data_IF_089561143875
#
_entry.id   IF_089561143875
#
_cell.length_a   1.000
_cell.length_b   1.000
_cell.length_c   1.000
_cell.angle_alpha   90.00
_cell.angle_beta   90.00
_cell.angle_gamma   90.00
#
_symmetry.space_group_name_H-M   'P 1'
#
loop_
_entity.id
_entity.type
_entity.pdbx_description
1 polymer ?
#
# COMPACT_ATOMS: atom_id res chain seq x y z
N UNK A 1 -1.56 10.58 5.27
CA UNK A 1 -0.51 10.12 5.00
C UNK A 1 0.09 9.03 4.78
N UNK A 2 0.98 8.82 4.56
CA UNK A 2 1.53 6.54 3.88
C UNK A 2 1.27 5.98 5.41
N UNK A 3 1.98 6.71 6.32
CA UNK A 3 1.96 5.85 7.80
C UNK A 3 0.43 6.05 8.66
N UNK A 4 -0.55 6.08 8.14
CA UNK A 4 -1.58 6.41 8.69
C UNK A 4 -2.74 6.01 8.15
N UNK A 5 -2.66 6.04 6.11
CA UNK A 5 -3.70 5.78 5.34
C UNK A 5 -3.01 4.84 4.40
N UNK A 6 -2.14 4.37 4.32
CA UNK A 6 -1.56 3.09 3.21
C UNK A 6 -2.22 2.01 3.86
N UNK A 7 -2.11 1.52 5.08
CA UNK A 7 -2.53 0.22 5.46
C UNK A 7 -4.60 0.12 5.06
N UNK A 8 -5.29 1.35 4.38
CA UNK A 8 -6.48 1.50 4.21
C UNK A 8 -6.60 1.50 2.81
N UNK A 9 -5.56 2.27 1.77
CA UNK A 9 -5.66 2.50 0.48
C UNK A 9 -5.13 1.10 -0.13
N UNK A 10 -3.95 1.00 0.08
CA UNK A 10 -3.04 -0.18 -0.04
C UNK A 10 -3.27 -1.69 -0.06
N UNK A 11 -4.43 -1.64 0.90
CA UNK A 11 -5.14 -3.47 1.50
C UNK A 11 -5.43 -4.47 0.15
N UNK A 12 -6.01 -3.32 -0.43
CA UNK A 12 -6.61 -3.97 -1.74
C UNK A 12 -5.83 -4.73 -2.83
N UNK A 13 -4.80 -3.21 -3.26
CA UNK A 13 -3.81 -3.80 -4.49
C UNK A 13 -2.59 -4.64 -3.68
N UNK A 14 -2.43 -4.69 -2.58
CA UNK A 14 -1.24 -5.01 -1.53
C UNK A 14 -1.74 -6.98 -1.71
N UNK A 15 -2.70 -7.20 -1.26
CA UNK A 15 -3.60 -8.83 -1.60
C UNK A 15 -3.84 -8.95 -2.80
N UNK A 16 -4.71 -8.17 -3.60
CA UNK A 16 -5.05 -8.72 -4.93
C UNK A 16 -4.09 -8.69 -6.08
N UNK A 17 -2.98 -7.61 -5.77
CA UNK A 17 -1.70 -8.06 -7.28
C UNK A 17 -1.04 -8.81 -6.42
N UNK A 18 -0.85 -9.38 -5.05
CA UNK A 18 0.06 -10.27 -4.23
C UNK A 18 1.47 -9.57 -4.64
N UNK A 19 1.28 -8.01 -3.72
CA UNK A 19 2.79 -7.19 -3.64
C UNK A 19 4.07 -8.09 -3.29
N UNK A 20 3.38 -8.28 -2.05
CA UNK A 20 4.71 -8.55 -1.49
C UNK A 20 5.55 -7.40 -0.87
N UNK A 21 7.18 -7.86 -0.61
CA UNK A 21 7.37 -6.80 0.10
C UNK A 21 8.55 -5.73 -1.72
N UNK A 22 8.12 -4.22 -1.51
CA UNK A 22 9.35 -3.64 -2.60
C UNK A 22 10.93 -3.51 -2.32
N UNK A 23 11.77 -3.99 -3.58
CA UNK A 23 13.16 -3.77 -3.46
C UNK A 23 13.49 -2.62 -3.66
N UNK A 24 13.00 -1.69 -4.17
CA UNK A 24 13.54 -0.17 -3.68
C UNK A 24 12.45 0.83 -3.89
N UNK A 25 12.45 1.69 -2.82
CA UNK A 25 11.62 2.58 -2.47
C UNK A 25 11.85 3.72 -2.55
N UNK A 26 11.69 4.90 -3.32
CA UNK A 26 12.26 6.56 -3.56
C UNK A 26 11.32 7.57 -3.05
N UNK A 27 11.63 8.44 -2.17
CA UNK A 27 10.91 9.58 -1.92
C UNK A 27 11.42 10.67 -2.45
N UNK A 28 10.37 11.07 -3.23
CA UNK A 28 11.11 13.04 -3.36
C UNK A 28 9.82 13.63 -2.93
N UNK A 29 10.53 14.65 -2.33
CA UNK A 29 10.44 15.59 -1.35
C UNK A 29 10.09 16.98 -1.49
N UNK A 30 9.90 17.83 -2.23
CA UNK A 30 9.98 19.27 -2.63
C UNK A 30 10.33 19.94 -2.03
N UNK A 31 10.04 19.72 -0.43
CA UNK A 31 10.84 20.70 0.61
C UNK A 31 10.84 19.86 1.77
N UNK A 32 11.84 19.73 1.90
CA UNK A 32 12.63 18.21 3.08
C UNK A 32 12.77 19.04 4.19
N UNK A 33 12.56 18.44 5.56
CA UNK A 33 12.52 19.44 6.73
C UNK A 33 14.30 18.59 6.93
N UNK A 34 14.95 19.51 7.58
CA UNK A 34 15.96 19.48 8.12
C UNK A 34 15.83 18.82 9.17
N UNK A 35 15.14 18.44 9.96
CA UNK A 35 14.42 17.81 11.41
C UNK A 35 13.94 16.29 10.53
N UNK A 36 14.70 15.67 10.79
CA UNK A 36 14.04 14.13 10.21
C UNK A 36 12.96 13.22 11.25
N UNK A 37 12.44 13.86 12.25
CA UNK A 37 11.25 13.74 12.97
C UNK A 37 9.90 13.57 12.70
N UNK A 38 9.97 14.44 11.58
CA UNK A 38 8.42 14.98 11.21
C UNK A 38 8.42 14.10 9.60
N UNK A 39 6.84 14.10 9.56
CA UNK A 39 6.43 13.97 7.81
C UNK A 39 7.00 14.74 7.30
N UNK A 40 6.99 14.65 5.41
CA UNK A 40 6.84 15.88 4.62
C UNK A 40 5.74 16.33 4.52
N UNK A 41 5.62 17.66 4.37
CA UNK A 41 3.98 17.79 4.20
C UNK A 41 3.33 17.55 2.21
N UNK A 42 4.27 17.22 1.79
CA UNK A 42 4.36 17.00 0.42
C UNK A 42 4.93 16.19 -0.49
N UNK A 43 4.96 15.14 -0.70
CA UNK A 43 5.91 13.82 -1.31
C UNK A 43 5.16 13.09 -2.72
N UNK A 44 5.99 12.22 -3.09
CA UNK A 44 5.53 11.39 -3.92
C UNK A 44 6.70 10.39 -3.50
N UNK A 45 6.46 9.16 -3.27
CA UNK A 45 6.75 8.25 -2.68
C UNK A 45 6.90 7.04 -3.93
N UNK A 46 7.85 6.39 -4.44
CA UNK A 46 7.77 5.21 -5.71
C UNK A 46 8.45 4.35 -5.34
N UNK A 47 7.60 3.13 -4.63
CA UNK A 47 7.98 1.60 -5.00
C UNK A 47 7.90 0.59 -5.38
N UNK A 48 8.71 0.06 -6.06
CA UNK A 48 9.37 -1.06 -6.83
C UNK A 48 9.01 -2.64 -6.59
N UNK A 49 7.97 -3.19 -7.35
CA UNK A 49 7.82 -5.02 -7.00
C UNK A 49 8.27 -5.54 -8.00
N UNK A 50 8.84 -6.06 -7.82
CA UNK A 50 9.62 -7.17 -9.04
C UNK A 50 8.53 -8.21 -9.08
N UNK A 51 9.14 -9.22 -10.28
CA UNK A 51 8.29 -10.25 -10.75
C UNK A 51 7.52 -11.23 -9.70
N UNK A 52 6.20 -11.56 -9.91
CA UNK A 52 5.64 -12.45 -8.63
C UNK A 52 5.02 -13.81 -9.40
N UNK A 53 5.68 -14.79 -9.40
CA UNK A 53 5.43 -15.91 -10.21
C UNK A 53 5.33 -15.48 -11.54
N UNK A 54 3.81 -15.58 -12.25
CA UNK A 54 3.10 -15.12 -13.32
C UNK A 54 2.79 -13.93 -13.13
N UNK A 55 2.82 -13.22 -12.60
CA UNK A 55 2.23 -12.03 -12.37
C UNK A 55 4.06 -10.87 -12.86
N UNK A 56 3.19 -9.86 -13.40
CA UNK A 56 4.70 -8.26 -14.36
C UNK A 56 5.12 -7.58 -12.69
N UNK A 57 5.97 -7.24 -12.58
CA UNK A 57 6.70 -5.91 -11.76
C UNK A 57 5.26 -5.45 -11.61
N UNK A 58 5.64 -4.81 -10.47
CA UNK A 58 4.32 -3.69 -10.25
C UNK A 58 5.10 -2.40 -9.99
N UNK A 59 4.82 -1.06 -10.52
CA UNK A 59 5.33 0.16 -10.06
C UNK A 59 4.23 0.48 -9.22
N UNK A 60 4.79 1.32 -7.69
CA UNK A 60 3.04 1.87 -7.02
C UNK A 60 3.92 3.11 -6.54
N UNK A 61 2.88 4.29 -6.78
CA UNK A 61 3.00 5.63 -7.00
C UNK A 61 2.12 6.30 -5.60
N UNK A 62 2.82 7.10 -4.25
CA UNK A 62 2.06 7.14 -2.93
C UNK A 62 2.30 8.97 -3.34
N UNK A 63 1.23 9.60 -3.80
CA UNK A 63 1.32 11.03 -3.70
C UNK A 63 0.41 11.69 -2.43
N UNK A 64 1.30 12.68 -1.92
CA UNK A 64 0.56 13.43 -0.13
C UNK A 64 1.02 14.92 -1.04
N UNK A 65 0.05 15.32 0.24
CA UNK A 65 0.17 16.88 0.52
C UNK A 65 -0.44 17.82 -0.88
N UNK A 66 -0.04 18.26 -1.72
CA UNK A 66 -0.76 18.83 -2.89
C UNK A 66 -0.66 18.11 -4.30
N UNK A 67 0.26 17.43 -4.27
CA UNK A 67 0.80 16.14 -5.28
C UNK A 67 -0.56 15.12 -5.66
N UNK A 68 -0.29 14.93 -7.15
CA UNK A 68 -1.70 14.28 -7.44
C UNK A 68 -1.06 14.09 -8.58
N UNK A 69 -1.38 12.52 -9.10
CA UNK A 69 -0.72 11.47 -10.31
C UNK A 69 -1.75 12.42 -11.55
N UNK A 70 -0.83 12.23 -12.91
CA UNK A 70 -1.37 13.28 -13.93
C UNK A 70 -3.01 12.52 -14.66
N UNK A 71 -3.69 12.87 -15.03
CA UNK A 71 -5.13 12.23 -15.23
C UNK A 71 -4.71 12.52 -17.06
N UNK A 72 -5.15 11.23 -17.17
CA UNK A 72 -5.18 10.55 -18.79
C UNK A 72 -6.61 10.92 -19.57
N UNK A 73 -6.51 11.34 -20.52
CA UNK A 73 -8.34 11.83 -21.25
C UNK A 73 -8.96 10.29 -21.12
N UNK A 74 -8.29 9.40 -21.73
CA UNK A 74 -8.69 8.04 -21.77
C UNK A 74 -9.61 8.10 -20.64
N UNK A 75 -9.59 8.08 -19.34
CA UNK A 75 -10.30 7.63 -18.14
C UNK A 75 -11.59 8.71 -17.92
N UNK A 76 -11.86 9.50 -18.71
CA UNK A 76 -13.04 10.61 -18.79
C UNK A 76 -13.53 11.15 -17.34
N UNK A 77 -12.39 11.08 -16.37
CA UNK A 77 -12.91 12.13 -15.24
C UNK A 77 -12.02 13.28 -15.14
N UNK A 78 -13.12 13.82 -14.48
CA UNK A 78 -12.21 15.61 -14.33
C UNK A 78 -11.42 15.60 -13.25
N UNK A 79 -10.96 14.72 -12.65
CA UNK A 79 -10.13 15.15 -10.91
C UNK A 79 -10.59 14.18 -10.00
N UNK A 80 -9.27 13.96 -9.14
CA UNK A 80 -9.36 13.30 -8.52
C UNK A 80 -10.65 13.63 -6.50
N UNK A 81 -10.85 12.51 -6.06
CA UNK A 81 -11.29 12.77 -4.71
C UNK A 81 -9.88 13.19 -3.82
N UNK A 82 -10.63 13.81 -2.49
CA UNK A 82 -9.12 13.77 -1.57
C UNK A 82 -8.20 12.94 -1.35
N UNK A 83 -9.11 11.60 -1.73
CA UNK A 83 -8.15 10.39 -1.53
C UNK A 83 -8.88 9.25 -2.32
N UNK A 84 -7.98 8.19 -2.53
CA UNK A 84 -8.71 7.16 -3.64
C UNK A 84 -6.86 6.55 -4.01
N UNK A 85 -7.65 5.35 -4.54
CA UNK A 85 -6.25 4.78 -5.88
C UNK A 85 -6.87 4.41 -7.45
N UNK A 86 -5.91 4.16 -8.37
CA UNK A 86 -5.85 4.03 -9.61
C UNK A 86 -5.00 2.93 -9.46
N UNK A 87 -5.29 1.58 -10.16
CA UNK A 87 -5.00 0.24 -10.22
C UNK A 87 -4.86 0.22 -12.22
N UNK A 88 -3.66 0.90 -12.82
CA UNK A 88 -3.37 0.55 -13.97
C UNK A 88 -2.95 -0.51 -14.30
N UNK A 89 -3.60 -1.26 -15.30
CA UNK A 89 -3.62 -2.46 -15.84
C UNK A 89 -3.35 -2.17 -17.36
N UNK A 90 -2.90 -3.82 -18.27
CA UNK A 90 -3.03 -3.52 -19.78
C UNK A 90 -4.13 -3.23 -20.48
N UNK A 91 -5.49 -3.32 -19.82
CA UNK A 91 -6.41 -3.32 -21.06
C UNK A 91 -7.50 -2.36 -19.98
N UNK A 92 -7.59 -2.16 -18.89
CA UNK A 92 -8.76 -0.94 -18.25
C UNK A 92 -7.79 -0.86 -17.15
N UNK A 93 -8.36 0.01 -16.23
CA UNK A 93 -7.96 1.20 -15.19
C UNK A 93 -9.09 1.01 -14.28
N UNK A 94 -8.77 0.53 -13.15
CA UNK A 94 -9.98 0.51 -11.79
C UNK A 94 -9.62 1.91 -11.24
N UNK A 95 -10.54 2.20 -10.08
CA UNK A 95 -10.15 3.33 -9.65
C UNK A 95 -10.91 3.02 -8.32
N UNK A 96 -10.68 3.31 -7.08
CA UNK A 96 -11.57 3.43 -5.53
C UNK A 96 -11.75 4.79 -5.13
N UNK A 97 -12.36 4.84 -3.81
CA UNK A 97 -11.77 5.93 -2.74
C UNK A 97 -11.06 5.34 -1.74
N UNK A 98 -10.41 6.31 -1.08
CA UNK A 98 -9.87 5.58 -0.06
C UNK A 98 -9.66 4.95 0.87
N UNK A 99 -10.32 3.94 0.99
CA UNK A 99 -10.79 2.22 1.27
C UNK A 99 -10.79 1.72 -0.11
N UNK A 100 -10.17 1.08 -0.20
CA UNK A 100 -10.42 0.02 -1.58
C UNK A 100 -11.95 -1.01 -1.86
N UNK A 101 -13.16 -0.23 -1.23
CA UNK A 101 -14.43 -0.43 -1.00
C UNK A 101 -15.16 -0.24 -2.32
N UNK A 102 -16.39 -0.68 -3.16
CA UNK A 102 -16.62 -0.05 -4.74
C UNK A 102 -15.86 0.62 -5.76
N UNK A 103 -14.89 -0.25 -6.02
CA UNK A 103 -14.01 -0.39 -7.40
C UNK A 103 -14.80 -0.14 -8.24
N UNK A 104 -14.13 1.07 -9.27
CA UNK A 104 -15.50 1.19 -10.78
C UNK A 104 -14.02 1.37 -11.50
N UNK A 105 -14.28 0.53 -12.72
CA UNK A 105 -13.65 0.41 -13.95
C UNK A 105 -13.95 1.46 -14.55
N UNK A 106 -12.64 2.38 -15.03
CA UNK A 106 -12.79 3.66 -16.05
C UNK A 106 -13.04 2.69 -17.47
N UNK A 107 -14.35 3.17 -17.80
CA UNK A 107 -15.03 2.60 -19.06
C UNK A 107 -15.77 3.53 -19.87
N UNK A 108 -15.43 3.66 -21.07
CA UNK A 108 -16.59 4.24 -21.86
C UNK A 108 -18.14 3.74 -21.64
N UNK A 109 -19.07 4.90 -21.83
CA UNK A 109 -20.56 4.61 -21.77
C UNK A 109 -21.26 3.19 -22.45
N UNK A 110 -20.62 2.67 -23.66
CA UNK A 110 -20.79 1.56 -24.13
C UNK A 110 -20.53 0.33 -23.86
N UNK A 111 -18.91 0.25 -23.24
CA UNK A 111 -18.31 -0.76 -21.87
C UNK A 111 -19.22 -0.81 -20.75
N UNK A 112 -19.36 0.68 -20.12
CA UNK A 112 -20.22 -0.31 -19.07
C UNK A 112 -21.63 -0.63 -19.31
N UNK A 113 -22.04 -0.06 -20.14
CA UNK A 113 -23.51 -1.10 -20.73
C UNK A 113 -23.48 -2.94 -20.80
N UNK A 114 -22.06 -2.94 -21.34
CA UNK A 114 -21.75 -4.29 -21.72
C UNK A 114 -21.55 -4.83 -20.67
N UNK A 115 -20.55 -4.51 -19.81
CA UNK A 115 -19.92 -4.64 -18.43
C UNK A 115 -21.22 -5.28 -17.59
N UNK A 116 -22.29 -4.76 -17.04
CA UNK A 116 -23.21 -4.39 -16.59
C UNK A 116 -24.60 -6.17 -16.70
N UNK A 117 -24.08 -6.06 -18.32
CA UNK A 117 -25.08 -7.45 -18.93
C UNK A 117 -24.77 -8.78 -18.14
N UNK A 118 -23.07 -8.85 -18.28
CA UNK A 118 -22.53 -9.73 -17.89
C UNK A 118 -21.01 -9.33 -16.44
N UNK A 119 -21.64 -8.80 -15.14
CA UNK A 119 -20.26 -8.90 -14.40
C UNK A 119 -19.55 -10.08 -14.37
N UNK A 120 -18.33 -9.70 -13.53
CA UNK A 120 -17.94 -11.24 -13.33
C UNK A 120 -18.78 -11.22 -11.96
N UNK A 121 -18.38 -12.83 -11.90
CA UNK A 121 -19.19 -13.66 -10.60
C UNK A 121 -18.22 -13.62 -9.55
N UNK A 122 -18.99 -13.42 -8.25
CA UNK A 122 -18.37 -12.65 -7.19
C UNK A 122 -17.94 -14.16 -6.60
N UNK A 123 -16.56 -14.19 -6.62
CA UNK A 123 -15.62 -15.36 -6.10
C UNK A 123 -15.09 -15.35 -4.83
N UNK A 124 -14.67 -14.22 -4.22
CA UNK A 124 -14.74 -13.85 -2.84
C UNK A 124 -15.77 -13.64 -1.71
N UNK A 125 -15.90 -14.57 -1.07
CA UNK A 125 -16.81 -14.79 0.30
C UNK A 125 -16.55 -13.19 1.25
N UNK A 126 -17.91 -12.56 1.42
CA UNK A 126 -18.05 -11.42 2.08
C UNK A 126 -18.03 -11.52 3.53
N UNK A 127 -17.65 -10.95 4.30
CA UNK A 127 -17.68 -11.14 6.00
C UNK A 127 -19.21 -10.05 6.16
N UNK A 128 -20.18 -11.23 6.50
CA UNK A 128 -21.69 -10.24 7.57
C UNK A 128 -21.50 -9.00 7.36
N UNK A 129 -22.51 -7.88 6.95
CA UNK A 129 -21.99 -6.07 7.53
C UNK A 129 -20.78 -5.65 7.65
N UNK A 130 -20.30 -6.36 6.84
CA UNK A 130 -18.36 -5.80 7.06
C UNK A 130 -18.07 -5.42 8.41
N UNK A 131 -18.42 -6.44 8.91
CA UNK A 131 -18.04 -6.68 10.66
C UNK A 131 -16.65 -6.72 10.93
N UNK A 132 -15.15 -6.34 10.27
CA UNK A 132 -14.26 -7.02 11.11
C UNK A 132 -13.91 -7.60 12.59
N UNK A 133 -14.59 -7.16 13.44
CA UNK A 133 -14.31 -7.53 14.89
C UNK A 133 -15.36 -8.90 15.08
N UNK A 134 -16.49 -9.09 14.20
CA UNK A 134 -16.97 -9.89 14.00
C UNK A 134 -16.42 -11.49 13.29
N UNK A 135 -15.65 -10.95 12.39
CA UNK A 135 -14.91 -11.59 11.51
C UNK A 135 -14.07 -12.22 12.35
N UNK A 136 -13.04 -11.64 13.31
CA UNK A 136 -12.24 -11.55 14.16
C UNK A 136 -12.67 -12.81 15.17
N UNK A 137 -13.66 -12.60 15.81
CA UNK A 137 -14.26 -13.53 17.06
C UNK A 137 -14.54 -14.84 16.11
N UNK A 138 -15.33 -14.69 14.43
CA UNK A 138 -15.18 -16.08 14.19
C UNK A 138 -14.42 -16.97 13.95
N UNK A 139 -13.60 -16.15 13.79
CA UNK A 139 -12.07 -17.07 13.35
C UNK A 139 -11.10 -17.38 15.13
N UNK A 140 -11.36 -16.90 15.54
CA UNK A 140 -11.10 -17.51 16.88
C UNK A 140 -12.12 -18.60 17.46
N UNK A 141 -13.35 -18.58 17.06
CA UNK A 141 -14.08 -19.52 17.44
C UNK A 141 -14.28 -21.23 16.51
N UNK A 142 -14.03 -20.52 15.49
CA UNK A 142 -13.16 -21.95 14.48
C UNK A 142 -12.41 -22.06 14.45
N UNK A 143 -11.31 -21.41 14.94
CA UNK A 143 -9.69 -21.86 14.80
C UNK A 143 -9.04 -21.53 13.52
N UNK A 144 -9.58 -20.76 12.80
CA UNK A 144 -9.04 -20.15 11.16
C UNK A 144 -8.31 -18.78 11.71
N UNK A 145 -7.87 -18.62 10.80
CA UNK A 145 -6.97 -16.95 10.29
C UNK A 145 -8.14 -16.14 10.24
N UNK A 146 -8.44 -15.04 10.72
CA UNK A 146 -8.51 -13.68 10.03
C UNK A 146 -8.21 -13.14 9.22
N UNK A 147 -9.03 -12.21 7.85
CA UNK A 147 -7.97 -11.39 7.03
C UNK A 147 -6.97 -10.85 6.99
N UNK A 148 -7.25 -10.38 8.00
CA UNK A 148 -6.05 -9.24 9.04
C UNK A 148 -5.41 -9.94 10.24
N UNK A 149 -4.75 -11.02 9.74
CA UNK A 149 -4.09 -11.92 10.78
C UNK A 149 -2.90 -11.23 10.62
N UNK A 150 -2.02 -11.28 11.57
CA UNK A 150 -0.38 -10.72 11.59
C UNK A 150 0.17 -10.79 10.56
N UNK A 151 0.85 -12.51 9.85
CA UNK A 151 1.80 -12.86 9.07
C UNK A 151 1.02 -12.02 7.40
N UNK A 152 -0.27 -11.48 7.69
CA UNK A 152 -0.83 -10.31 6.53
C UNK A 152 -0.22 -9.08 6.41
N UNK A 153 -0.80 -8.51 7.78
CA UNK A 153 -0.62 -7.26 8.66
C UNK A 153 0.74 -6.80 8.22
N UNK A 154 1.43 -7.64 9.38
CA UNK A 154 3.09 -7.20 9.30
C UNK A 154 3.39 -6.84 7.82
N UNK A 155 3.65 -7.64 7.16
CA UNK A 155 4.26 -7.34 5.66
C UNK A 155 3.51 -5.67 5.11
N UNK A 156 2.29 -5.69 5.14
CA UNK A 156 1.30 -4.47 4.40
C UNK A 156 1.89 -3.48 5.37
N UNK A 157 2.20 -3.34 6.90
CA UNK A 157 2.86 -2.35 7.47
C UNK A 157 4.39 -2.07 7.74
N UNK A 158 4.99 -3.06 7.39
CA UNK A 158 6.61 -3.30 6.46
C UNK A 158 6.77 -2.49 5.49
N UNK A 159 5.98 -2.70 4.41
CA UNK A 159 6.28 -1.67 3.72
C UNK A 159 5.62 -0.34 3.50
N UNK A 160 4.30 -0.04 4.63
CA UNK A 160 4.30 1.41 4.77
C UNK A 160 5.30 2.02 5.45
N UNK A 161 6.06 1.30 6.08
CA UNK A 161 6.73 2.29 7.47
C UNK A 161 8.31 2.22 6.35
N UNK A 162 8.89 1.44 5.65
CA UNK A 162 9.88 1.87 4.42
C UNK A 162 9.74 2.88 3.91
N UNK A 163 8.07 3.19 3.55
CA UNK A 163 8.04 4.11 2.53
C UNK A 163 8.29 5.39 3.27
N UNK A 164 8.14 4.83 4.78
CA UNK A 164 7.58 6.41 5.51
C UNK A 164 9.11 7.09 5.79
N UNK A 165 10.06 5.40 6.08
CA UNK A 165 11.35 6.07 5.94
C UNK A 165 12.50 6.76 5.07
N UNK A 166 12.00 6.41 3.24
CA UNK A 166 11.97 7.36 2.14
C UNK A 166 11.88 8.59 2.47
N UNK A 167 10.66 8.72 2.92
CA UNK A 167 9.77 10.60 2.64
C UNK A 167 10.67 11.07 4.08
N UNK A 168 10.87 10.42 4.99
CA UNK A 168 11.51 11.22 5.95
C UNK A 168 13.02 11.49 5.49
N UNK A 169 13.64 10.91 5.10
CA UNK A 169 14.97 11.17 4.37
C UNK A 169 15.08 11.80 3.18
N UNK A 170 14.27 12.38 2.84
CA UNK A 170 13.92 12.33 1.16
C UNK A 170 15.14 11.34 0.51
N UNK A 171 14.98 10.00 0.37
CA UNK A 171 15.49 9.21 -0.11
C UNK A 171 15.53 8.00 -1.14
N UNK A 172 16.29 7.50 -1.93
CA UNK A 172 16.22 6.32 -2.41
C UNK A 172 16.68 4.82 -1.45
N UNK A 173 16.18 4.34 -1.17
CA UNK A 173 16.20 3.05 -0.26
C UNK A 173 15.98 1.96 -0.98
N UNK A 174 17.23 0.94 -1.17
CA UNK A 174 17.25 -0.62 -1.24
C UNK A 174 17.12 -1.08 -0.30
N UNK A 175 15.94 -1.88 -0.58
CA UNK A 175 15.13 -3.10 0.73
C UNK A 175 15.55 -4.35 0.28
N UNK A 176 16.33 -5.00 1.67
CA UNK A 176 16.16 -6.56 1.72
C UNK A 176 15.26 -6.99 2.83
N UNK A 177 13.97 -7.30 2.25
CA UNK A 177 13.12 -7.88 2.96
C UNK A 177 13.01 -8.88 3.63
N UNK A 178 14.21 -9.61 3.60
CA UNK A 178 14.25 -11.43 3.98
C UNK A 178 15.57 -11.19 5.45
N UNK A 179 15.97 -9.96 5.15
CA UNK A 179 16.58 -9.53 6.36
C UNK A 179 16.33 -8.41 7.12
N UNK A 180 15.34 -7.67 6.75
CA UNK A 180 14.52 -6.40 7.20
C UNK A 180 15.71 -5.24 7.11
N UNK A 181 16.64 -5.40 5.99
CA UNK A 181 17.90 -4.03 5.94
C UNK A 181 17.45 -3.50 4.98
N UNK A 182 17.79 -1.94 4.99
CA UNK A 182 18.48 -1.33 3.84
C UNK A 182 19.83 -1.31 3.45
N UNK A 183 19.93 -1.79 2.23
CA UNK A 183 21.44 -2.20 2.10
C UNK A 183 22.42 -0.95 1.52
N UNK A 184 22.13 0.06 1.14
CA UNK A 184 23.06 1.19 -0.04
C UNK A 184 22.76 2.53 1.26
N UNK A 185 21.74 2.60 2.40
CA UNK A 185 21.99 3.81 3.20
C UNK A 185 21.87 3.13 4.58
N UNK A 186 23.27 2.65 5.11
CA UNK A 186 23.31 2.58 6.79
C UNK A 186 22.66 3.36 7.61
N UNK A 187 23.07 4.64 7.39
CA UNK A 187 22.09 5.86 8.16
C UNK A 187 20.78 5.71 8.88
N UNK A 188 19.98 5.05 7.58
CA UNK A 188 18.99 4.86 7.30
C UNK A 188 18.74 3.51 7.95
N UNK A 189 19.62 2.61 7.62
CA UNK A 189 19.20 1.35 8.41
C UNK A 189 19.13 1.02 9.50
N UNK A 190 20.03 2.40 10.03
CA UNK A 190 19.51 2.40 12.05
C UNK A 190 18.28 2.51 12.46
N UNK A 191 17.30 2.90 11.41
CA UNK A 191 15.86 3.07 12.26
C UNK A 191 15.09 2.23 11.79
N UNK A 192 15.57 0.73 11.47
CA UNK A 192 14.72 -0.13 11.47
C UNK A 192 14.48 -1.06 12.47
N UNK A 193 15.55 -0.96 13.41
CA UNK A 193 15.61 -1.36 14.97
C UNK A 193 16.01 -0.27 15.56
N UNK A 194 15.18 0.91 16.06
CA UNK A 194 15.49 1.29 16.97
C UNK A 194 16.26 0.81 18.16
N UNK A 195 16.96 1.00 18.75
CA UNK A 195 18.01 -0.02 20.55
C UNK A 195 16.63 0.71 21.22
N UNK A 196 16.21 -0.70 22.18
CA UNK A 196 15.28 -0.51 23.03
C UNK A 196 16.17 0.33 24.06
N UNK A 197 15.03 1.12 24.84
CA UNK A 197 15.37 1.77 26.21
C UNK A 197 15.92 1.52 27.43
N UNK A 198 17.33 1.79 28.04
CA UNK A 198 17.34 0.92 29.22
C UNK A 198 16.79 0.15 30.02
N UNK A 199 16.93 -0.83 29.99
CA UNK A 199 16.47 -2.06 31.27
C UNK A 199 14.89 -2.34 30.92
N UNK A 200 14.94 -2.22 29.30
CA UNK A 200 13.44 -2.93 28.45
C UNK A 200 14.31 -3.20 26.95
N UNK A 201 13.93 -4.76 26.78
CA UNK A 201 14.15 -5.90 25.39
C UNK A 201 13.13 -5.38 24.73
N UNK A 202 13.56 -6.10 23.51
CA UNK A 202 12.32 -6.42 22.76
C UNK A 202 11.79 -8.14 22.24
N UNK A 203 12.99 -8.92 22.80
CA UNK A 203 12.55 -9.92 23.37
C UNK A 203 13.29 -10.57 22.24
N UNK A 204 14.39 -11.05 22.66
CA UNK A 204 15.62 -11.75 21.49
C UNK A 204 15.20 -13.06 21.36
N UNK A 205 14.54 -13.33 21.93
CA UNK A 205 13.82 -15.47 21.63
C UNK A 205 12.30 -15.29 20.69
N UNK A 206 12.21 -13.74 20.30
CA UNK A 206 10.54 -14.06 19.38
C UNK A 206 10.98 -13.81 17.87
#
# INVERSE_FOLDING_TARGET
>A
QLGDWSCHTLDGPFWGLDLGMPHTVEATVPNPRTQHHFIADESVTHMQFGARGNKPPVSLKWYEGGEKPPIRPEWGIKGFKRSGMLMIGDKKTLMTGGRPNDPVLLLSDEEWKDFQKNPPKKTIPRVKEEAPVDEWINAMKNNRLPGSHFGYAAELTEMALVGVLAQRFAAKIEYDAKNMKITNRPDIDAYIKEPAREGWSYGESL
#
